data_IF_000304738952
#
_entry.id   IF_000304738952
#
_cell.length_a   1.000
_cell.length_b   1.000
_cell.length_c   1.000
_cell.angle_alpha   90.00
_cell.angle_beta   90.00
_cell.angle_gamma   90.00
#
_symmetry.space_group_name_H-M   'P 1'
#
loop_
_entity.id
_entity.type
_entity.pdbx_description
1 polymer ?
#
# COMPACT_ATOMS: atom_id res chain seq x y z
N UNK A 1 -23.16 -23.76 -12.44
CA UNK A 1 -23.55 -22.16 -12.15
C UNK A 1 -22.49 -21.22 -12.66
N UNK A 2 -22.10 -20.19 -13.25
CA UNK A 2 -21.23 -19.13 -14.06
C UNK A 2 -20.82 -18.81 -12.43
N UNK A 3 -19.09 -18.82 -12.35
CA UNK A 3 -18.61 -18.21 -11.31
C UNK A 3 -18.82 -16.82 -11.48
N UNK A 4 -19.87 -16.21 -10.61
CA UNK A 4 -19.99 -14.39 -10.78
C UNK A 4 -18.31 -13.85 -10.84
N UNK A 5 -18.17 -13.17 -11.88
CA UNK A 5 -17.08 -12.23 -11.70
C UNK A 5 -16.71 -11.50 -10.63
N UNK A 6 -16.50 -11.42 -9.37
CA UNK A 6 -16.10 -10.57 -8.31
C UNK A 6 -15.19 -10.51 -8.25
N UNK A 7 -14.87 -9.13 -7.53
CA UNK A 7 -13.32 -8.54 -6.81
C UNK A 7 -12.81 -10.07 -6.70
N UNK A 8 -11.49 -10.22 -7.09
CA UNK A 8 -10.73 -11.06 -6.22
C UNK A 8 -10.76 -10.59 -4.30
N UNK A 9 -11.27 -11.77 -3.60
CA UNK A 9 -10.72 -11.91 -2.33
C UNK A 9 -9.64 -11.93 -1.39
N UNK A 10 -9.77 -12.26 0.00
CA UNK A 10 -8.35 -12.22 0.76
C UNK A 10 -7.66 -13.29 0.13
N UNK A 11 -6.61 -13.17 0.09
CA UNK A 11 -5.35 -13.70 -0.21
C UNK A 11 -4.81 -14.66 1.20
N UNK A 12 -5.23 -14.33 2.16
CA UNK A 12 -4.90 -15.49 3.22
C UNK A 12 -5.96 -16.76 3.09
N UNK A 13 -6.98 -17.01 2.00
CA UNK A 13 -7.66 -17.96 1.69
C UNK A 13 -6.68 -18.75 0.67
N UNK A 14 -6.01 -18.48 -0.07
CA UNK A 14 -5.21 -18.88 -0.97
C UNK A 14 -4.46 -19.98 -0.77
N UNK A 15 -4.20 -21.29 -1.04
CA UNK A 15 -2.88 -22.46 -0.50
C UNK A 15 -1.88 -22.29 -1.06
N UNK A 16 -1.94 -21.72 -2.38
CA UNK A 16 -0.66 -21.04 -3.17
C UNK A 16 -0.51 -19.83 -3.59
N UNK A 17 0.91 -19.34 -2.48
CA UNK A 17 1.51 -18.22 -2.92
C UNK A 17 1.76 -17.99 -4.30
N UNK A 18 1.82 -16.52 -4.48
CA UNK A 18 2.01 -16.23 -6.02
C UNK A 18 3.92 -16.45 -6.06
N UNK A 19 4.63 -16.27 -7.10
CA UNK A 19 6.37 -16.12 -7.39
C UNK A 19 6.83 -15.67 -6.44
N UNK A 20 8.03 -16.42 -5.05
CA UNK A 20 8.59 -15.98 -4.13
C UNK A 20 9.76 -15.78 -5.12
N UNK A 21 10.82 -14.33 -4.76
CA UNK A 21 12.10 -14.21 -5.21
C UNK A 21 12.97 -14.83 -4.06
N UNK A 22 14.27 -14.81 -4.38
CA UNK A 22 15.43 -14.97 -3.34
C UNK A 22 15.22 -13.95 -2.34
N UNK A 23 15.39 -14.08 -1.37
CA UNK A 23 15.77 -13.62 0.18
C UNK A 23 16.96 -12.38 -0.43
N UNK A 24 16.74 -10.93 -0.56
CA UNK A 24 17.30 -10.19 -0.56
C UNK A 24 17.79 -9.42 0.01
N UNK A 25 19.22 -8.96 0.59
CA UNK A 25 19.91 -7.57 1.65
C UNK A 25 20.02 -6.77 1.31
N UNK A 26 19.65 -5.36 2.01
CA UNK A 26 20.44 -4.38 1.67
C UNK A 26 21.67 -4.07 1.70
N UNK A 27 22.35 -3.65 0.39
CA UNK A 27 23.79 -4.13 0.32
C UNK A 27 24.63 -2.76 0.47
N UNK A 28 25.51 -2.20 1.55
CA UNK A 28 25.88 -1.35 1.42
C UNK A 28 26.70 -0.59 0.25
N UNK A 29 25.48 -0.22 -0.72
CA UNK A 29 25.77 0.33 -1.76
C UNK A 29 26.28 2.24 -1.75
N UNK A 30 26.38 2.66 -2.73
CA UNK A 30 26.61 4.00 -3.49
C UNK A 30 26.32 4.47 -2.12
N UNK A 31 26.76 5.91 -1.97
CA UNK A 31 26.28 6.48 -0.97
C UNK A 31 25.33 7.42 -1.57
N UNK A 32 24.09 8.04 -1.04
CA UNK A 32 22.71 9.00 -1.51
C UNK A 32 23.88 9.56 -1.94
N UNK A 33 23.10 10.79 -3.50
CA UNK A 33 23.69 11.85 -4.26
C UNK A 33 25.25 11.70 -4.85
N UNK A 34 25.97 10.59 -4.34
CA UNK A 34 27.46 10.34 -4.52
C UNK A 34 27.22 10.39 -6.56
N UNK A 35 28.49 10.29 -6.67
CA UNK A 35 28.62 10.56 -8.42
C UNK A 35 27.92 8.90 -9.06
N UNK A 36 28.54 7.58 -8.48
CA UNK A 36 28.67 6.83 -8.48
C UNK A 36 26.87 5.90 -8.17
N UNK A 37 26.45 6.80 -7.38
CA UNK A 37 24.90 6.66 -7.20
C UNK A 37 24.40 7.26 -8.25
N UNK A 38 24.41 8.44 -8.74
CA UNK A 38 23.41 8.93 -9.80
C UNK A 38 24.09 8.45 -10.92
N UNK A 39 25.14 7.52 -11.45
CA UNK A 39 25.40 6.87 -12.51
C UNK A 39 24.52 5.87 -12.48
N UNK A 40 24.09 4.67 -11.07
CA UNK A 40 23.67 3.77 -11.10
C UNK A 40 22.07 3.97 -11.29
N UNK A 41 21.84 5.19 -11.00
CA UNK A 41 20.56 6.02 -10.78
C UNK A 41 19.96 5.83 -12.50
N UNK A 42 21.04 6.87 -13.17
CA UNK A 42 20.48 6.96 -14.45
C UNK A 42 20.66 5.61 -15.34
N UNK A 43 21.54 4.50 -14.91
CA UNK A 43 20.93 2.90 -15.99
C UNK A 43 19.98 2.62 -15.47
N UNK A 44 19.44 2.43 -14.51
CA UNK A 44 18.38 1.91 -13.81
C UNK A 44 16.88 2.93 -15.12
N UNK A 45 17.25 3.86 -14.56
CA UNK A 45 16.12 5.43 -15.81
C UNK A 45 16.41 4.73 -17.21
N UNK A 46 17.76 4.77 -17.90
CA UNK A 46 17.50 4.24 -19.11
C UNK A 46 17.05 3.05 -19.20
N UNK A 47 17.30 1.60 -18.65
CA UNK A 47 16.30 0.66 -18.62
C UNK A 47 14.68 0.77 -18.62
N UNK A 48 14.09 1.62 -17.60
CA UNK A 48 12.93 1.92 -17.94
C UNK A 48 12.38 2.57 -19.12
N UNK A 49 13.09 3.78 -19.55
CA UNK A 49 12.70 4.42 -20.28
C UNK A 49 12.71 3.19 -21.64
N UNK A 50 13.84 2.42 -22.12
CA UNK A 50 13.73 1.38 -23.12
C UNK A 50 12.67 0.42 -22.75
N UNK A 51 11.76 -0.16 -21.96
CA UNK A 51 11.16 -0.74 -21.57
C UNK A 51 9.38 -0.12 -21.72
N UNK A 52 9.88 1.12 -22.05
CA UNK A 52 8.29 1.65 -22.37
C UNK A 52 7.97 2.81 -21.32
N UNK A 53 8.62 3.18 -20.26
CA UNK A 53 8.12 3.80 -18.73
C UNK A 53 8.03 5.29 -19.33
N UNK A 54 6.84 5.93 -18.70
CA UNK A 54 6.46 7.51 -19.45
C UNK A 54 6.74 8.01 -18.02
N UNK A 55 5.60 7.73 -17.45
CA UNK A 55 5.73 8.17 -15.95
C UNK A 55 6.08 7.21 -14.97
N UNK A 56 6.36 7.71 -14.03
CA UNK A 56 6.29 7.45 -12.18
C UNK A 56 5.70 7.49 -11.49
N UNK A 57 4.69 7.44 -10.68
CA UNK A 57 4.01 7.70 -9.48
C UNK A 57 4.57 7.46 -7.95
N UNK A 58 4.63 8.10 -7.31
CA UNK A 58 4.69 7.59 -6.03
C UNK A 58 3.64 8.14 -5.05
N UNK A 59 2.77 7.22 -4.33
CA UNK A 59 1.68 6.89 -3.72
C UNK A 59 2.21 6.83 -1.97
N UNK A 60 1.65 7.86 -1.26
CA UNK A 60 1.79 7.56 0.17
C UNK A 60 1.38 6.22 0.87
N UNK A 61 1.82 5.71 1.81
CA UNK A 61 1.20 4.66 2.65
C UNK A 61 0.61 5.61 4.28
N UNK A 62 0.94 6.57 4.23
CA UNK A 62 0.69 7.45 5.49
C UNK A 62 -0.83 6.89 5.90
N UNK A 63 -1.06 7.05 7.15
CA UNK A 63 -2.50 6.69 8.13
C UNK A 63 -3.12 7.61 8.50
N UNK A 64 -4.49 8.44 8.14
CA UNK A 64 -5.33 9.25 8.91
C UNK A 64 -6.42 8.58 9.77
N UNK A 65 -6.89 8.96 10.54
CA UNK A 65 -8.02 8.16 11.49
C UNK A 65 -7.46 8.48 12.96
N UNK A 66 -8.26 8.05 14.16
CA UNK A 66 -8.80 8.25 15.34
C UNK A 66 -8.08 6.74 15.59
N UNK A 67 -8.10 5.85 14.95
CA UNK A 67 -7.93 4.63 15.67
C UNK A 67 -7.01 3.71 14.34
N UNK A 68 -5.44 4.07 14.63
CA UNK A 68 -4.65 3.82 13.70
C UNK A 68 -4.27 2.12 13.33
N UNK A 69 -4.73 1.69 14.42
CA UNK A 69 -4.39 -0.12 14.15
C UNK A 69 -5.91 -0.58 14.67
N UNK A 70 -6.62 0.27 14.41
CA UNK A 70 -7.98 -0.75 14.04
C UNK A 70 -9.17 -1.35 15.64
N UNK A 71 -8.15 -0.99 16.83
CA UNK A 71 -8.79 -1.17 18.48
C UNK A 71 -10.38 -1.23 18.11
N UNK A 72 -11.12 -0.30 17.82
CA UNK A 72 -11.97 0.17 17.89
C UNK A 72 -12.98 -1.22 17.17
N UNK A 73 -12.62 -1.81 15.77
CA UNK A 73 -13.30 -2.75 15.08
C UNK A 73 -12.54 -3.92 15.56
N UNK A 74 -11.74 -4.26 16.57
CA UNK A 74 -11.29 -5.52 17.07
C UNK A 74 -12.28 -5.42 18.49
N UNK A 75 -13.21 -4.25 19.17
CA UNK A 75 -14.33 -4.13 19.80
C UNK A 75 -15.29 -4.37 19.24
N UNK A 76 -15.88 -4.24 18.11
CA UNK A 76 -17.25 -4.40 17.09
C UNK A 76 -17.31 -5.43 17.52
N UNK A 77 -16.29 -6.48 16.47
CA UNK A 77 -16.12 -8.05 16.65
C UNK A 77 -16.23 -8.65 17.88
N UNK A 78 -16.49 -7.96 18.81
CA UNK A 78 -16.55 -8.68 20.12
C UNK A 78 -14.91 -9.21 20.76
N UNK A 79 -13.91 -9.05 19.93
CA UNK A 79 -12.33 -9.53 20.66
C UNK A 79 -12.34 -9.07 21.83
N UNK A 80 -11.98 -8.10 22.21
CA UNK A 80 -11.96 -7.39 23.83
C UNK A 80 -13.16 -8.11 24.58
N UNK A 81 -14.41 -7.78 24.53
CA UNK A 81 -15.33 -8.39 25.49
C UNK A 81 -15.19 -9.81 25.47
N UNK A 82 -14.73 -10.46 24.99
CA UNK A 82 -15.21 -12.41 24.92
C UNK A 82 -14.13 -12.55 25.91
N UNK A 83 -12.93 -11.58 26.29
CA UNK A 83 -11.63 -12.23 27.36
C UNK A 83 -10.48 -12.93 26.44
N UNK A 84 -10.76 -13.01 24.89
CA UNK A 84 -9.47 -14.10 24.30
C UNK A 84 -8.56 -13.27 24.77
N UNK A 85 -7.96 -12.28 25.01
CA UNK A 85 -7.11 -11.67 25.63
C UNK A 85 -6.60 -11.98 26.79
N UNK A 86 -7.13 -12.82 27.91
CA UNK A 86 -7.02 -13.27 28.92
C UNK A 86 -6.20 -14.30 29.07
N UNK A 87 -4.88 -14.26 29.53
CA UNK A 87 -4.16 -15.71 29.35
C UNK A 87 -3.07 -15.57 28.38
N UNK A 88 -3.11 -14.30 27.40
CA UNK A 88 -2.12 -14.57 26.64
C UNK A 88 -1.57 -13.31 26.83
N UNK A 89 0.22 -13.46 27.61
CA UNK A 89 0.75 -12.90 28.14
C UNK A 89 1.30 -11.69 27.12
N UNK A 90 1.40 -10.33 27.52
CA UNK A 90 1.90 -9.32 26.89
C UNK A 90 0.47 -8.88 26.05
N UNK A 91 -0.64 -9.61 25.36
CA UNK A 91 -1.39 -9.11 24.45
C UNK A 91 -2.03 -8.19 25.08
N UNK A 92 -2.89 -7.85 26.10
CA UNK A 92 -3.31 -6.62 26.97
C UNK A 92 -2.22 -5.51 26.93
N UNK A 93 -0.73 -5.41 26.97
CA UNK A 93 0.32 -4.67 26.52
C UNK A 93 -0.12 -3.97 25.39
N UNK A 94 0.11 -5.30 24.79
CA UNK A 94 0.09 -4.90 22.76
C UNK A 94 -1.15 -3.74 22.64
N UNK A 95 -2.32 -3.88 23.15
CA UNK A 95 -3.35 -3.65 22.89
C UNK A 95 -3.58 -2.20 23.42
N UNK A 96 -3.30 -2.01 24.72
CA UNK A 96 -3.18 -0.64 25.25
C UNK A 96 -2.08 -0.15 24.43
N UNK A 97 -0.70 -0.57 24.34
CA UNK A 97 0.20 0.18 23.34
C UNK A 97 -0.37 0.72 22.06
N UNK A 98 -0.92 0.06 21.26
CA UNK A 98 -2.14 0.09 19.90
C UNK A 98 -2.70 1.43 20.30
N UNK A 99 -3.64 1.40 21.84
CA UNK A 99 -4.39 2.04 21.77
C UNK A 99 -3.92 3.53 22.17
N UNK A 100 -2.97 3.62 22.79
CA UNK A 100 -2.11 4.76 23.19
C UNK A 100 -1.14 5.70 22.56
N UNK A 101 -0.52 4.59 21.36
CA UNK A 101 0.43 5.12 19.74
C UNK A 101 -0.82 6.16 19.26
N UNK A 102 -1.78 5.59 19.29
CA UNK A 102 -3.04 6.77 18.60
C UNK A 102 -2.68 8.01 18.99
N UNK A 103 -2.56 8.20 20.32
CA UNK A 103 -2.60 9.58 21.05
C UNK A 103 -1.26 9.44 21.48
N UNK A 104 -0.17 9.11 20.86
CA UNK A 104 1.00 9.18 21.43
C UNK A 104 1.66 10.07 19.81
N UNK A 105 0.91 9.95 18.95
CA UNK A 105 1.73 11.16 17.15
C UNK A 105 0.48 12.41 17.49
N UNK A 106 0.74 13.47 18.04
CA UNK A 106 0.05 14.57 18.74
C UNK A 106 -1.09 15.14 17.33
N UNK A 107 -0.11 15.15 16.15
CA UNK A 107 -0.66 15.39 14.81
C UNK A 107 -1.48 14.52 14.16
N UNK A 108 -1.54 13.47 14.53
CA UNK A 108 -2.90 12.44 14.18
C UNK A 108 -4.16 12.40 14.98
N UNK A 109 -4.15 12.99 16.30
CA UNK A 109 -5.12 12.98 17.61
C UNK A 109 -6.02 13.51 17.77
N UNK A 110 -5.75 15.11 17.28
CA UNK A 110 -6.56 16.21 18.04
C UNK A 110 -7.04 17.28 16.94
N UNK A 111 -7.35 16.68 15.96
CA UNK A 111 -8.39 17.30 15.04
C UNK A 111 -8.96 16.62 13.97
N UNK A 112 -10.22 16.95 13.58
CA UNK A 112 -10.81 16.77 12.13
C UNK A 112 -9.78 17.88 11.80
N UNK A 113 -8.49 16.45 11.56
CA UNK A 113 -7.87 17.25 9.73
C UNK A 113 -8.78 17.16 8.83
N UNK A 114 -8.97 18.19 8.04
CA UNK A 114 -9.72 17.67 6.41
C UNK A 114 -8.89 16.64 5.64
N UNK A 115 -9.95 16.19 5.03
CA UNK A 115 -9.49 15.07 3.98
C UNK A 115 -8.42 15.38 2.75
N UNK A 116 -7.36 14.56 3.31
CA UNK A 116 -6.30 15.09 2.74
C UNK A 116 -6.55 15.37 0.94
N UNK A 117 -5.87 16.36 0.34
CA UNK A 117 -5.73 16.53 -1.10
C UNK A 117 -4.80 16.36 -1.67
N UNK A 118 -4.83 16.37 -3.26
CA UNK A 118 -3.51 16.38 -3.75
C UNK A 118 -3.19 17.94 -4.05
N UNK A 119 -2.90 18.35 -3.15
CA UNK A 119 -2.09 20.02 -3.62
C UNK A 119 -0.93 20.00 -2.03
N UNK A 120 -0.20 21.02 -2.94
CA UNK A 120 0.52 21.83 -2.29
C UNK A 120 0.89 21.75 -1.05
N UNK A 121 -0.03 22.38 -0.36
CA UNK A 121 -0.29 22.37 1.22
C UNK A 121 0.15 20.90 2.00
N UNK A 122 -1.27 20.31 1.53
CA UNK A 122 -1.48 18.86 2.02
C UNK A 122 0.23 18.03 2.04
N UNK A 123 0.87 18.44 0.93
CA UNK A 123 2.03 17.40 0.60
C UNK A 123 3.03 17.87 1.40
N UNK A 124 3.19 19.60 1.55
CA UNK A 124 3.96 19.81 2.80
C UNK A 124 3.78 19.32 4.20
N UNK A 125 2.40 19.44 4.39
CA UNK A 125 2.09 19.00 5.99
C UNK A 125 2.79 17.91 6.64
N UNK A 126 2.71 16.62 5.13
CA UNK A 126 2.71 15.41 5.09
C UNK A 126 4.38 15.03 5.42
N UNK A 127 5.25 16.45 4.67
CA UNK A 127 6.72 16.00 4.82
C UNK A 127 7.09 16.91 5.97
N UNK A 128 6.27 17.44 7.01
CA UNK A 128 6.96 18.19 7.63
C UNK A 128 6.09 17.33 9.41
N UNK A 129 5.43 16.40 8.98
CA UNK A 129 4.88 15.38 9.80
C UNK A 129 5.42 13.87 10.36
N UNK A 130 6.12 13.83 8.89
CA UNK A 130 6.25 12.09 8.44
C UNK A 130 7.64 11.84 7.89
N UNK A 131 8.36 13.00 7.67
CA UNK A 131 9.26 13.18 6.91
C UNK A 131 9.66 12.10 5.60
N UNK A 132 11.05 10.86 6.08
CA UNK A 132 10.58 9.44 4.92
C UNK A 132 9.97 8.80 5.58
N UNK A 133 8.98 8.89 6.77
CA UNK A 133 8.63 7.61 7.15
C UNK A 133 6.91 6.75 6.73
N UNK A 134 7.26 5.87 5.82
CA UNK A 134 6.15 5.73 5.07
C UNK A 134 5.43 7.07 3.78
N UNK A 135 6.44 7.75 3.36
CA UNK A 135 5.90 8.96 2.81
C UNK A 135 7.29 9.43 2.07
N UNK A 136 6.57 9.30 0.65
CA UNK A 136 7.67 9.73 -0.36
C UNK A 136 7.72 11.50 -0.64
N UNK A 137 8.23 12.16 0.24
CA UNK A 137 8.76 13.79 0.09
C UNK A 137 8.77 13.98 -1.56
N UNK A 138 8.49 15.24 -1.15
CA UNK A 138 8.39 16.41 -2.45
C UNK A 138 10.29 16.09 -2.59
N UNK A 139 11.00 16.18 -1.65
CA UNK A 139 12.61 16.06 -1.76
C UNK A 139 12.68 14.84 -2.70
N UNK A 140 12.03 13.85 -1.87
CA UNK A 140 12.62 12.35 -2.30
C UNK A 140 12.04 12.12 -3.80
N UNK A 141 10.77 12.64 -4.53
CA UNK A 141 10.47 12.52 -5.87
C UNK A 141 11.40 13.31 -6.43
N UNK A 142 11.79 14.94 -6.25
CA UNK A 142 12.37 15.71 -6.82
C UNK A 142 14.10 14.85 -7.00
N UNK A 143 14.47 14.51 -6.30
CA UNK A 143 15.80 13.35 -6.45
C UNK A 143 15.51 12.20 -7.29
N UNK A 144 14.61 11.49 -6.86
CA UNK A 144 14.51 10.55 -8.09
C UNK A 144 14.61 10.78 -9.54
N UNK A 145 13.98 11.82 -9.55
CA UNK A 145 13.49 12.31 -11.08
C UNK A 145 14.72 12.59 -11.62
N UNK A 146 14.97 13.98 -11.10
CA UNK A 146 16.97 14.10 -11.10
C UNK A 146 17.86 12.92 -11.41
N UNK A 147 17.63 12.03 -10.98
CA UNK A 147 18.79 11.13 -10.89
C UNK A 147 18.20 10.24 -12.25
N UNK A 148 17.57 9.63 -12.25
CA UNK A 148 17.06 8.71 -13.42
C UNK A 148 17.06 9.21 -14.96
N UNK A 149 16.53 10.50 -14.85
CA UNK A 149 16.88 11.67 -16.08
C UNK A 149 18.08 11.86 -16.10
N UNK A 150 18.76 11.67 -15.56
CA UNK A 150 20.68 12.72 -15.60
C UNK A 150 21.39 12.44 -17.17
N UNK A 151 20.69 10.98 -17.90
CA UNK A 151 21.47 10.85 -19.42
C UNK A 151 19.79 10.51 -20.11
N UNK A 152 19.12 10.52 -20.04
CA UNK A 152 17.86 10.52 -20.71
C UNK A 152 17.66 11.47 -21.64
N UNK A 153 17.60 11.45 -23.15
CA UNK A 153 17.01 12.41 -24.53
C UNK A 153 15.62 13.15 -23.95
N UNK A 154 14.54 11.90 -23.30
CA UNK A 154 13.21 11.98 -23.21
C UNK A 154 12.93 11.71 -21.55
N UNK A 155 12.72 13.01 -20.44
CA UNK A 155 12.66 12.43 -19.17
C UNK A 155 11.54 11.63 -19.34
N UNK A 156 11.37 10.42 -18.31
CA UNK A 156 9.91 10.13 -17.48
C UNK A 156 10.31 11.16 -16.36
N UNK A 157 8.69 11.03 -16.64
CA UNK A 157 7.78 12.41 -15.26
C UNK A 157 7.76 11.41 -14.17
N UNK A 158 8.09 12.26 -12.93
CA UNK A 158 7.71 11.87 -11.60
C UNK A 158 6.97 12.62 -10.80
N UNK A 159 5.56 11.79 -10.35
CA UNK A 159 4.43 12.16 -9.67
C UNK A 159 4.40 11.78 -8.34
N UNK A 160 4.14 13.03 -7.81
CA UNK A 160 3.73 12.33 -5.99
C UNK A 160 2.00 12.99 -6.22
N UNK A 161 1.57 11.25 -5.79
CA UNK A 161 -0.18 11.64 -5.50
C UNK A 161 -0.18 11.40 -4.06
N UNK A 162 -1.06 12.27 -3.70
CA UNK A 162 -1.47 12.35 -2.01
C UNK A 162 -2.97 12.06 -2.47
N UNK A 163 -3.22 11.42 -1.15
CA UNK A 163 -4.89 10.36 -0.87
C UNK A 163 -5.31 10.76 0.45
N UNK A 164 -6.21 10.59 0.63
CA UNK A 164 -7.04 11.01 2.18
C UNK A 164 -6.38 9.89 2.80
N UNK A 165 -5.93 8.89 2.87
CA UNK A 165 -5.19 8.03 4.03
C UNK A 165 -6.27 7.86 4.86
N UNK A 166 -7.48 7.77 4.80
CA UNK A 166 -8.47 6.98 5.73
C UNK A 166 -8.32 5.60 5.61
N UNK A 167 -8.19 4.99 7.14
CA UNK A 167 -7.46 3.68 7.81
C UNK A 167 -9.11 2.73 7.39
N UNK A 168 -10.12 2.81 6.14
CA UNK A 168 -11.17 2.00 6.01
C UNK A 168 -11.12 1.75 4.71
N UNK A 169 -12.33 0.72 4.38
CA UNK A 169 -12.62 0.56 2.84
C UNK A 169 -13.21 1.63 1.83
N UNK A 170 -13.76 2.21 2.79
CA UNK A 170 -14.67 3.43 1.75
C UNK A 170 -13.52 4.42 1.34
N UNK A 171 -12.43 5.05 1.94
CA UNK A 171 -11.41 5.40 2.04
C UNK A 171 -10.38 5.13 1.04
N UNK A 172 -9.99 3.87 1.15
CA UNK A 172 -9.69 3.20 -0.04
C UNK A 172 -9.91 3.34 -1.14
N UNK A 173 -11.62 2.68 -1.41
CA UNK A 173 -12.30 2.73 -2.80
C UNK A 173 -12.73 3.74 -3.11
N UNK A 174 -12.22 5.14 -2.45
CA UNK A 174 -12.47 6.19 -3.20
C UNK A 174 -11.27 7.21 -3.59
N UNK A 175 -10.55 6.29 -2.67
CA UNK A 175 -8.92 6.50 -3.11
C UNK A 175 -8.48 5.95 -4.68
N UNK A 176 -8.62 4.76 -4.61
CA UNK A 176 -8.90 4.11 -6.03
C UNK A 176 -9.53 4.58 -7.16
N UNK A 177 -10.82 4.75 -7.03
CA UNK A 177 -11.26 5.83 -8.05
C UNK A 177 -10.43 7.18 -8.35
N UNK A 178 -10.55 7.84 -7.65
CA UNK A 178 -9.46 9.37 -7.78
C UNK A 178 -8.21 8.92 -8.36
N UNK A 179 -7.77 8.24 -7.67
CA UNK A 179 -6.40 7.30 -8.37
C UNK A 179 -6.51 7.34 -10.49
N UNK A 180 -7.53 6.39 -10.42
CA UNK A 180 -7.64 5.94 -12.03
C UNK A 180 -8.13 7.14 -12.84
N UNK A 181 -9.10 8.10 -12.14
CA UNK A 181 -9.38 9.53 -12.60
C UNK A 181 -8.07 10.44 -12.99
N UNK A 182 -7.26 10.14 -11.89
CA UNK A 182 -6.26 10.98 -12.32
C UNK A 182 -5.19 10.62 -13.25
N UNK A 183 -5.04 8.86 -13.12
CA UNK A 183 -4.09 8.75 -14.51
C UNK A 183 -4.73 8.68 -15.71
N UNK A 184 -5.99 9.04 -15.35
CA UNK A 184 -7.06 9.14 -17.11
C UNK A 184 -5.87 10.08 -17.53
N UNK A 185 -6.37 11.27 -16.78
CA UNK A 185 -6.10 12.67 -17.08
C UNK A 185 -4.34 12.99 -17.21
N UNK A 186 -3.65 11.94 -16.83
CA UNK A 186 -2.32 11.83 -16.80
C UNK A 186 -2.24 11.51 -18.14
N UNK A 187 -2.65 10.11 -18.32
CA UNK A 187 -2.52 9.74 -19.88
C UNK A 187 -3.00 10.80 -21.29
N UNK A 188 -3.60 11.79 -20.85
CA UNK A 188 -4.02 12.41 -21.89
C UNK A 188 -3.54 13.67 -22.00
N UNK A 189 -2.85 14.66 -20.71
CA UNK A 189 -1.98 15.51 -20.78
C UNK A 189 -0.23 15.07 -21.36
N UNK A 190 0.00 14.16 -21.37
CA UNK A 190 1.03 13.31 -21.70
C UNK A 190 1.47 12.48 -22.42
N UNK A 191 0.29 12.12 -23.63
CA UNK A 191 0.16 11.61 -24.82
C UNK A 191 0.44 10.01 -24.22
N UNK A 192 0.62 9.68 -23.51
CA UNK A 192 1.04 8.20 -22.89
C UNK A 192 -0.18 7.07 -23.32
N UNK A 193 -0.33 6.52 -23.98
CA UNK A 193 -1.08 5.27 -25.07
C UNK A 193 -0.18 3.65 -25.01
N UNK A 194 -0.74 3.27 -26.09
CA UNK A 194 -0.35 1.85 -26.76
C UNK A 194 1.02 1.49 -26.74
N UNK A 195 1.47 0.68 -25.43
CA UNK A 195 2.92 0.20 -25.84
C UNK A 195 3.33 1.32 -24.70
N UNK A 196 2.99 2.28 -23.92
CA UNK A 196 3.92 2.60 -22.91
C UNK A 196 3.29 2.07 -21.78
N UNK A 197 4.31 2.75 -20.45
CA UNK A 197 4.26 1.91 -18.88
C UNK A 197 3.60 3.04 -18.41
N UNK A 198 3.14 3.37 -17.01
CA UNK A 198 3.60 3.82 -15.94
C UNK A 198 3.54 3.11 -15.12
N UNK A 199 5.04 3.63 -13.97
CA UNK A 199 5.57 2.87 -12.62
C UNK A 199 4.63 3.10 -11.90
N UNK A 200 3.76 2.96 -10.62
CA UNK A 200 3.53 3.19 -9.36
C UNK A 200 4.30 2.61 -8.47
N UNK A 201 5.03 3.39 -7.19
CA UNK A 201 5.18 2.91 -6.01
C UNK A 201 4.41 3.56 -5.14
N UNK A 202 3.73 1.76 -4.29
CA UNK A 202 2.23 2.44 -3.92
C UNK A 202 3.40 1.66 -1.75
N UNK A 203 3.36 2.60 -0.84
CA UNK A 203 3.36 2.38 0.00
C UNK A 203 2.42 1.80 1.05
N UNK A 204 2.60 0.62 2.16
CA UNK A 204 1.45 0.23 2.81
C UNK A 204 0.37 0.39 2.57
N UNK A 205 -0.52 0.68 3.10
CA UNK A 205 -2.24 0.94 2.47
C UNK A 205 -2.33 1.43 1.13
N UNK A 206 -1.28 2.07 0.53
CA UNK A 206 -1.54 2.49 -0.72
C UNK A 206 -1.78 1.17 -2.05
N UNK A 207 -0.98 0.07 -1.42
CA UNK A 207 -0.96 -0.97 -1.76
C UNK A 207 -2.64 -1.48 -2.08
N UNK A 208 -3.03 -1.16 -1.01
CA UNK A 208 -4.53 -2.05 -1.06
C UNK A 208 -5.48 -1.07 -1.91
N UNK A 209 -5.20 0.37 -1.87
CA UNK A 209 -6.06 1.27 -3.34
C UNK A 209 -5.17 0.74 -4.41
N UNK A 210 -4.30 0.27 -4.98
CA UNK A 210 -3.66 -0.03 -5.84
C UNK A 210 -4.32 -1.72 -6.86
N UNK A 211 -4.76 -2.46 -5.31
CA UNK A 211 -5.48 -3.55 -5.69
C UNK A 211 -6.91 -3.51 -5.79
N UNK A 212 -7.53 -2.81 -5.10
CA UNK A 212 -8.74 -2.33 -5.57
C UNK A 212 -8.30 -1.99 -7.64
N UNK A 213 -8.08 -1.00 -7.78
CA UNK A 213 -7.74 -0.43 -8.67
C UNK A 213 -7.37 -1.45 -10.10
N UNK A 214 -6.60 -2.32 -9.23
CA UNK A 214 -6.25 -3.33 -10.63
C UNK A 214 -8.09 -4.42 -10.82
N UNK A 215 -8.25 -4.49 -10.20
CA UNK A 215 -9.54 -5.12 -9.68
C UNK A 215 -10.42 -4.44 -10.67
N UNK A 216 -10.64 -3.12 -10.36
CA UNK A 216 -11.56 -2.01 -11.52
C UNK A 216 -11.08 -2.21 -12.66
N UNK A 217 -9.71 -2.13 -13.09
CA UNK A 217 -9.06 -2.32 -14.26
C UNK A 217 -9.24 -3.60 -15.01
N UNK A 218 -9.59 -4.78 -14.67
CA UNK A 218 -9.75 -5.87 -15.26
C UNK A 218 -10.57 -5.75 -16.73
N UNK A 219 -10.37 -6.23 -17.18
CA UNK A 219 -11.05 -6.16 -18.98
C UNK A 219 -12.28 -6.96 -18.78
N UNK A 220 -12.51 -8.11 -17.65
CA UNK A 220 -13.43 -8.59 -18.13
C UNK A 220 -14.73 -8.06 -17.58
N UNK A 221 -16.25 -7.80 -17.74
CA UNK A 221 -16.98 -7.21 -16.92
C UNK A 221 -16.90 -8.17 -15.80
N UNK A 222 -16.96 -7.57 -14.61
CA UNK A 222 -17.27 -8.05 -13.33
C UNK A 222 -18.32 -7.42 -12.66
N UNK A 223 -19.02 -8.29 -11.93
CA UNK A 223 -20.56 -7.40 -10.88
C UNK A 223 -20.08 -6.47 -9.78
N UNK A 224 -18.80 -6.68 -9.08
CA UNK A 224 -17.91 -5.85 -8.11
C UNK A 224 -17.76 -4.79 -8.42
N UNK A 225 -17.54 -4.39 -9.92
CA UNK A 225 -17.12 -3.28 -10.13
C UNK A 225 -18.63 -2.65 -10.14
N UNK A 226 -19.25 -2.73 -10.84
CA UNK A 226 -21.09 -1.88 -10.92
C UNK A 226 -21.32 -2.03 -9.24
N UNK A 227 -21.29 -2.75 -8.31
CA UNK A 227 -21.40 -2.34 -6.95
C UNK A 227 -20.86 -1.73 -6.08
N UNK A 228 -19.58 -1.24 -6.62
CA UNK A 228 -18.74 -0.40 -5.97
C UNK A 228 -19.27 0.87 -6.86
N UNK A 229 -19.34 1.23 -7.94
CA UNK A 229 -19.65 2.81 -8.81
C UNK A 229 -21.54 2.92 -7.70
N UNK A 230 -21.99 2.38 -7.67
CA UNK A 230 -23.46 2.25 -6.95
C UNK A 230 -23.38 2.68 -5.81
N UNK A 231 -21.87 1.78 -5.08
CA UNK A 231 -22.39 2.22 -3.15
C UNK A 231 -21.34 3.65 -3.16
N UNK A 232 -20.31 3.70 -4.28
CA UNK A 232 -20.23 5.02 -3.71
C UNK A 232 -20.69 6.45 -4.66
N UNK A 233 -21.51 6.21 -5.80
CA UNK A 233 -22.14 7.45 -6.19
C UNK A 233 -23.55 7.48 -5.30
N UNK A 234 -24.24 6.51 -4.25
CA UNK A 234 -25.09 6.70 -3.56
C UNK A 234 -24.48 7.32 -2.41
N UNK A 235 -23.29 7.29 -1.84
CA UNK A 235 -22.66 7.32 -0.93
C UNK A 235 -21.97 9.23 -1.25
N UNK A 236 -21.72 9.53 -2.06
CA UNK A 236 -21.31 10.93 -3.23
C UNK A 236 -22.53 11.52 -2.67
N UNK A 237 -23.58 11.31 -3.57
CA UNK A 237 -25.20 12.18 -3.44
C UNK A 237 -25.84 12.06 -2.09
N UNK A 238 -25.53 11.73 -0.85
CA UNK A 238 -25.88 11.53 0.09
C UNK A 238 -25.57 12.63 0.86
N UNK A 239 -23.62 12.33 0.68
CA UNK A 239 -22.96 13.73 1.53
C UNK A 239 -22.47 14.48 0.63
N UNK A 240 -22.79 15.02 -0.30
CA UNK A 240 -22.31 15.95 -1.10
C UNK A 240 -21.11 16.29 -1.92
N UNK A 241 -20.66 15.22 -2.52
CA UNK A 241 -19.27 15.19 -3.20
C UNK A 241 -19.22 15.20 -4.54
N UNK A 242 -19.58 16.47 -5.10
CA UNK A 242 -19.91 16.28 -6.69
C UNK A 242 -18.70 16.27 -7.30
N UNK A 243 -17.56 16.28 -6.90
CA UNK A 243 -16.06 15.76 -7.51
C UNK A 243 -15.72 13.97 -7.59
N UNK A 244 -16.51 13.51 -6.61
CA UNK A 244 -16.19 11.85 -6.33
C UNK A 244 -17.45 11.82 -7.59
N UNK A 245 -18.38 12.05 -7.48
CA UNK A 245 -19.34 11.59 -8.46
C UNK A 245 -18.90 11.89 -10.17
N UNK A 246 -18.10 12.88 -10.22
CA UNK A 246 -17.67 13.24 -11.66
C UNK A 246 -16.55 12.38 -11.84
N UNK A 247 -15.92 11.89 -10.91
CA UNK A 247 -14.84 10.95 -11.32
C UNK A 247 -15.33 9.95 -11.88
N UNK A 248 -15.99 8.97 -10.74
CA UNK A 248 -16.78 7.92 -11.36
C UNK A 248 -17.61 8.09 -12.38
N UNK A 249 -17.88 8.98 -13.15
CA UNK A 249 -18.43 9.11 -14.47
C UNK A 249 -17.61 9.33 -15.59
N UNK A 250 -16.26 10.00 -15.24
CA UNK A 250 -15.22 10.13 -16.10
C UNK A 250 -14.78 8.56 -16.65
N UNK A 251 -14.61 7.97 -15.10
CA UNK A 251 -13.96 6.36 -15.47
C UNK A 251 -14.64 5.29 -15.64
N UNK A 252 -15.78 5.32 -15.63
CA UNK A 252 -16.52 4.36 -15.32
C UNK A 252 -17.25 3.91 -17.00
N UNK A 253 -17.15 4.68 -17.84
CA UNK A 253 -17.82 3.93 -19.55
C UNK A 253 -15.82 4.00 -19.69
N UNK A 254 -14.93 4.52 -19.86
CA UNK A 254 -13.64 3.76 -20.07
C UNK A 254 -13.13 2.56 -19.64
N UNK A 255 -13.58 2.35 -18.32
CA UNK A 255 -13.15 0.90 -17.60
C UNK A 255 -14.04 -0.19 -18.66
N UNK A 256 -15.34 0.26 -18.82
CA UNK A 256 -16.00 -0.77 -19.36
C UNK A 256 -16.15 -1.13 -20.95
N UNK A 257 -15.35 -0.10 -21.40
CA UNK A 257 -14.60 -0.48 -23.03
C UNK A 257 -12.86 -1.08 -22.64
N UNK A 258 -12.50 -1.06 -21.64
CA UNK A 258 -11.50 -1.64 -21.53
C UNK A 258 -10.32 -0.18 -22.02
N UNK A 259 -10.64 0.98 -22.06
CA UNK A 259 -9.58 1.75 -22.96
C UNK A 259 -9.37 3.10 -21.71
N UNK A 260 -9.41 2.73 -20.49
CA UNK A 260 -9.18 3.90 -19.65
C UNK A 260 -7.50 4.19 -19.54
N UNK A 261 -6.66 3.40 -19.77
CA UNK A 261 -5.42 3.90 -19.66
C UNK A 261 -5.16 3.89 -21.01
N UNK A 262 -5.98 3.86 -22.03
CA UNK A 262 -5.80 4.04 -23.57
C UNK A 262 -4.65 2.86 -24.21
N UNK A 263 -4.76 1.78 -23.33
CA UNK A 263 -3.76 0.35 -23.71
C UNK A 263 -2.00 0.66 -23.23
N UNK A 264 -2.48 1.49 -22.59
CA UNK A 264 -0.54 1.62 -21.77
C UNK A 264 -0.95 0.63 -20.24
N UNK A 265 0.25 0.10 -20.42
CA UNK A 265 0.32 -0.86 -18.82
C UNK A 265 0.19 -0.05 -17.88
N UNK A 266 -0.11 -0.53 -16.50
CA UNK A 266 0.06 0.20 -15.47
C UNK A 266 0.88 -1.19 -14.46
N UNK A 267 2.70 -0.98 -14.30
CA UNK A 267 3.52 -1.67 -13.83
C UNK A 267 3.07 -1.11 -11.91
N UNK A 268 3.17 -1.94 -10.89
CA UNK A 268 2.90 -1.82 -9.41
C UNK A 268 3.81 -2.13 -9.11
N UNK A 269 5.17 -1.58 -8.17
CA UNK A 269 5.57 -1.96 -6.98
C UNK A 269 4.67 -1.57 -5.52
N UNK A 270 4.67 -2.69 -4.65
CA UNK A 270 3.72 -2.50 -3.50
C UNK A 270 4.98 -2.85 -2.14
N UNK A 271 5.45 -1.56 -1.78
CA UNK A 271 6.16 -1.88 -0.62
C UNK A 271 5.75 -1.92 0.78
N UNK A 272 5.81 -2.97 1.54
CA UNK A 272 5.06 -3.18 2.86
C UNK A 272 3.43 -2.98 3.18
N UNK A 273 2.82 -3.05 1.85
CA UNK A 273 1.65 -3.71 2.00
C UNK A 273 0.93 -5.02 2.06
N UNK A 274 0.02 -5.30 2.99
CA UNK A 274 -0.63 -5.69 3.59
C UNK A 274 -1.58 -6.81 2.63
N UNK A 275 -1.37 -8.25 3.15
CA UNK A 275 -2.00 -9.25 2.04
C UNK A 275 -3.04 -9.13 2.58
N UNK A 276 -4.17 -8.64 2.31
CA UNK A 276 -5.52 -8.77 2.68
C UNK A 276 -6.19 -8.30 1.28
N UNK A 277 -6.54 -7.54 0.44
CA UNK A 277 -6.82 -7.56 -0.83
C UNK A 277 -6.34 -8.27 -1.67
N UNK A 278 -7.54 -9.09 -2.52
CA UNK A 278 -6.52 -9.56 -3.49
C UNK A 278 -6.64 -9.13 -4.40
N UNK A 279 -5.32 -9.15 -5.79
CA UNK A 279 -4.95 -8.61 -6.87
C UNK A 279 -5.81 -9.17 -8.00
N UNK A 280 -6.30 -8.68 -9.07
CA UNK A 280 -6.64 -8.77 -10.33
C UNK A 280 -5.27 -8.85 -11.27
N UNK A 281 -4.54 -9.52 -11.83
CA UNK A 281 -3.29 -8.95 -12.68
C UNK A 281 -3.91 -8.83 -13.88
N UNK A 282 -4.87 -9.42 -14.31
CA UNK A 282 -5.27 -9.20 -15.79
C UNK A 282 -5.20 -8.04 -16.10
N UNK A 283 -5.77 -6.58 -15.08
CA UNK A 283 -5.86 -5.24 -15.16
C UNK A 283 -4.40 -4.33 -15.08
N UNK A 284 -3.78 -5.26 -15.01
CA UNK A 284 -2.08 -4.40 -14.44
C UNK A 284 -1.00 -5.45 -15.95
N UNK A 285 0.15 -4.40 -15.47
CA UNK A 285 1.38 -5.27 -16.32
C UNK A 285 2.20 -6.27 -15.32
N UNK A 286 2.89 -5.24 -14.53
CA UNK A 286 3.55 -5.87 -13.50
C UNK A 286 3.46 -6.06 -12.08
N UNK A 287 3.45 -6.79 -11.44
CA UNK A 287 3.50 -6.58 -9.89
C UNK A 287 4.49 -6.94 -8.81
N UNK A 288 5.11 -6.86 -8.39
CA UNK A 288 6.16 -6.82 -7.61
C UNK A 288 5.98 -6.20 -5.93
N UNK A 289 5.95 -7.54 -5.04
CA UNK A 289 5.44 -7.00 -3.13
C UNK A 289 7.16 -7.23 -3.34
N UNK A 290 7.53 -5.54 -2.32
CA UNK A 290 8.75 -5.78 -1.75
C UNK A 290 8.55 -6.23 0.20
N UNK A 291 8.80 -6.84 0.90
CA UNK A 291 8.37 -6.83 2.23
C UNK A 291 10.02 -6.88 2.85
N UNK A 292 9.69 -5.46 4.18
CA UNK A 292 10.94 -5.91 4.85
C UNK A 292 10.73 -7.09 5.92
N UNK A 293 12.01 -7.75 5.82
CA UNK A 293 11.91 -8.83 6.10
C UNK A 293 13.38 -9.32 7.26
N UNK A 294 13.16 -9.65 8.39
CA UNK A 294 14.82 -9.94 8.72
C UNK A 294 15.68 -10.98 8.29
N UNK A 295 16.74 -11.66 8.74
CA UNK A 295 17.35 -12.55 8.12
C UNK A 295 16.72 -13.32 8.36
N UNK A 296 17.14 -14.36 7.14
CA UNK A 296 16.98 -15.93 7.29
C UNK A 296 16.88 -16.37 8.78
N UNK A 297 16.25 -17.14 9.17
CA UNK A 297 16.47 -17.94 10.31
C UNK A 297 17.43 -19.65 9.86
N UNK A 298 18.39 -19.48 10.89
CA UNK A 298 19.19 -20.85 11.15
C UNK A 298 18.67 -21.73 10.54
N UNK A 299 17.02 -22.21 11.40
CA UNK A 299 16.61 -22.94 10.71
C UNK A 299 16.06 -23.49 9.24
N UNK A 300 16.82 -22.58 8.52
CA UNK A 300 16.43 -22.67 7.07
C UNK A 300 15.24 -22.17 6.65
N UNK A 301 14.06 -21.98 7.15
CA UNK A 301 12.84 -21.26 6.52
C UNK A 301 12.97 -20.38 6.20
N UNK A 302 12.49 -19.92 5.21
CA UNK A 302 12.79 -18.99 3.96
C UNK A 302 11.24 -18.09 4.16
N UNK A 303 10.13 -18.62 5.17
CA UNK A 303 9.21 -17.71 5.62
C UNK A 303 8.66 -17.66 6.78
N UNK A 304 7.86 -16.35 7.20
CA UNK A 304 7.58 -16.26 8.87
C UNK A 304 7.03 -17.12 9.11
N UNK A 305 7.76 -18.14 10.32
CA UNK A 305 6.77 -18.86 10.61
C UNK A 305 5.71 -17.83 11.59
N UNK A 306 4.92 -18.98 11.93
CA UNK A 306 3.97 -18.09 13.05
C UNK A 306 4.38 -16.95 13.91
N UNK A 307 3.62 -16.15 13.77
CA UNK A 307 3.70 -14.56 14.67
C UNK A 307 3.55 -15.14 16.19
N UNK A 308 4.55 -15.30 16.64
CA UNK A 308 5.04 -15.82 18.23
C UNK A 308 4.65 -14.66 18.99
N UNK A 309 3.43 -14.13 19.73
CA UNK A 309 3.01 -12.64 20.33
C UNK A 309 4.19 -12.36 21.02
N UNK A 310 4.36 -13.38 21.96
CA UNK A 310 5.64 -12.92 22.94
C UNK A 310 6.59 -12.33 22.27
N UNK A 311 7.22 -13.22 21.28
CA UNK A 311 8.18 -12.70 20.48
C UNK A 311 7.55 -10.95 19.71
N UNK A 312 6.85 -11.18 18.97
CA UNK A 312 6.57 -9.76 18.20
C UNK A 312 6.14 -8.81 19.73
N UNK A 313 5.78 -8.67 20.74
CA UNK A 313 5.75 -7.77 22.15
C UNK A 313 6.98 -7.22 22.27
N UNK A 314 8.17 -8.37 22.19
CA UNK A 314 9.97 -7.82 22.48
C UNK A 314 10.42 -7.08 20.94
N UNK A 315 10.21 -7.38 19.94
CA UNK A 315 10.71 -6.98 18.87
C UNK A 315 10.23 -5.71 18.68
N UNK A 316 8.86 -5.48 18.65
CA UNK A 316 8.20 -4.63 17.42
C UNK A 316 8.64 -3.67 18.03
N UNK A 317 9.17 -2.68 19.30
CA UNK A 317 8.61 -1.94 19.54
C UNK A 317 10.92 -1.30 19.34
N UNK A 318 11.24 -1.77 18.89
CA UNK A 318 12.68 -1.68 18.08
C UNK A 318 12.82 -2.19 16.97
N UNK A 319 11.88 -2.48 16.17
CA UNK A 319 11.57 -2.90 14.94
C UNK A 319 12.55 -4.04 14.47
N UNK A 320 12.83 -4.53 15.69
CA UNK A 320 13.39 -6.20 14.93
C UNK A 320 13.04 -7.42 14.44
N UNK A 321 13.21 -7.68 13.65
CA UNK A 321 12.46 -8.06 12.84
C UNK A 321 11.47 -8.45 11.75
N UNK A 322 11.90 -6.94 10.84
CA UNK A 322 11.13 -6.46 9.63
C UNK A 322 9.49 -5.48 10.16
N UNK A 323 8.77 -5.85 9.31
CA UNK A 323 7.64 -5.04 8.81
C UNK A 323 6.35 -5.40 9.82
N UNK A 324 6.17 -4.99 11.30
CA UNK A 324 5.14 -5.19 12.19
C UNK A 324 4.02 -4.68 11.13
N UNK A 325 3.52 -3.19 10.93
CA UNK A 325 2.68 -2.74 10.45
C UNK A 325 2.16 -3.83 9.13
N UNK A 326 2.82 -4.34 7.86
CA UNK A 326 2.56 -4.67 7.49
C UNK A 326 1.86 -6.50 7.86
N UNK A 327 2.43 -7.19 8.86
CA UNK A 327 2.01 -8.18 9.63
C UNK A 327 0.88 -7.83 10.20
N UNK A 328 0.77 -6.84 11.52
CA UNK A 328 -0.63 -6.76 11.91
C UNK A 328 -1.74 -6.47 10.94
N UNK A 329 -1.41 -5.64 10.45
CA UNK A 329 -2.57 -5.11 9.64
C UNK A 329 -3.68 -6.15 8.34
N UNK A 330 -2.51 -7.11 7.80
CA UNK A 330 -2.81 -8.48 7.28
C UNK A 330 -4.40 -9.21 8.15
N UNK A 331 -4.31 -8.65 9.51
CA UNK A 331 -5.82 -9.27 10.84
C UNK A 331 -7.06 -8.24 10.10
N UNK A 332 -6.35 -7.48 9.56
CA UNK A 332 -7.99 -6.91 9.58
C UNK A 332 -7.96 -5.60 10.37
N UNK A 333 -6.70 -4.46 10.43
CA UNK A 333 -6.65 -3.51 11.39
C UNK A 333 -7.66 -2.35 10.87
N UNK A 334 -8.76 -2.09 10.81
CA UNK A 334 -9.30 -0.84 10.26
C UNK A 334 -10.20 0.05 11.07
N UNK A 335 -9.71 1.26 10.96
CA UNK A 335 -10.71 2.17 11.42
C UNK A 335 -11.87 1.91 10.58
N UNK A 336 -12.84 3.23 11.94
CA UNK A 336 -14.04 2.81 11.82
C UNK A 336 -14.83 4.36 10.84
N UNK A 337 -15.18 4.35 9.95
CA UNK A 337 -15.75 5.62 9.66
C UNK A 337 -16.72 6.67 10.64
N UNK A 338 -16.57 7.65 10.94
CA UNK A 338 -17.30 8.41 11.75
C UNK A 338 -19.12 8.43 11.72
N UNK A 339 -19.64 9.23 9.89
CA UNK A 339 -21.27 9.40 10.24
C UNK A 339 -21.78 7.85 9.76
N UNK A 340 -22.91 7.59 9.96
CA UNK A 340 -23.99 6.23 10.06
C UNK A 340 -23.97 5.99 8.17
N UNK A 341 -23.74 7.23 7.50
CA UNK A 341 -24.16 7.10 5.96
C UNK A 341 -22.18 6.27 5.47
N UNK A 342 -21.18 6.80 6.28
CA UNK A 342 -20.08 6.41 6.08
C UNK A 342 -19.78 4.99 6.10
N UNK A 343 -20.19 4.16 7.76
CA UNK A 343 -20.27 3.17 7.99
C UNK A 343 -20.71 2.25 6.96
N UNK A 344 -22.34 2.53 6.58
CA UNK A 344 -22.98 2.01 6.39
C UNK A 344 -22.44 1.61 4.66
N UNK A 345 -22.05 2.64 4.28
CA UNK A 345 -20.92 2.46 2.28
C UNK A 345 -19.98 1.37 2.76
N UNK A 346 -19.31 1.81 3.77
CA UNK A 346 -18.14 0.85 4.57
C UNK A 346 -18.17 -0.69 4.40
N UNK A 347 -19.10 -0.57 5.16
CA UNK A 347 -19.62 -2.51 5.19
C UNK A 347 -20.18 -2.85 4.25
N UNK A 348 -20.70 -1.83 3.33
CA UNK A 348 -21.19 -2.75 1.97
C UNK A 348 -19.82 -2.68 0.92
N UNK A 349 -19.11 -2.32 1.50
CA UNK A 349 -17.37 -2.81 0.32
C UNK A 349 -16.80 -3.90 1.35
N UNK A 350 -16.97 -3.68 2.49
CA UNK A 350 -15.79 -4.28 3.41
C UNK A 350 -16.43 -6.07 2.45
N UNK A 351 -17.58 -6.00 2.85
CA UNK A 351 -19.02 -7.33 2.21
C UNK A 351 -18.16 -7.89 0.74
N UNK A 352 -17.47 -7.01 0.20
CA UNK A 352 -17.04 -7.30 -1.45
C UNK A 352 -15.86 -7.56 -1.38
N UNK A 353 -15.08 -6.87 -0.36
CA UNK A 353 -13.67 -7.15 -0.36
C UNK A 353 -12.75 -8.24 0.48
N UNK A 354 -13.58 -8.65 1.62
CA UNK A 354 -13.33 -9.29 3.01
C UNK A 354 -14.68 -9.78 3.10
N UNK A 355 -14.80 -10.79 2.35
CA UNK A 355 -16.40 -11.88 2.96
C UNK A 355 -16.29 -12.62 3.69
N UNK A 356 -15.02 -12.49 4.98
CA UNK A 356 -15.05 -13.24 6.11
C UNK A 356 -14.15 -12.35 6.86
N UNK A 357 -15.04 -12.45 8.30
CA UNK A 357 -14.90 -11.80 9.65
C UNK A 357 -14.94 -11.97 10.97
N UNK A 358 -14.36 -11.57 11.92
CA UNK A 358 -14.41 -12.10 13.03
C UNK A 358 -13.44 -12.35 13.75
N UNK A 359 -13.67 -11.69 15.04
CA UNK A 359 -12.54 -12.28 16.25
C UNK A 359 -11.52 -13.26 15.95
N UNK A 360 -12.05 -14.86 15.73
CA UNK A 360 -11.44 -15.99 15.09
C UNK A 360 -10.53 -15.89 13.96
N UNK A 361 -11.31 -15.13 12.76
CA UNK A 361 -10.49 -14.91 11.83
C UNK A 361 -9.50 -13.84 11.85
N UNK A 362 -9.45 -13.08 12.81
CA UNK A 362 -8.45 -11.75 12.87
C UNK A 362 -7.25 -12.49 13.92
N UNK A 363 -7.40 -13.24 14.70
CA UNK A 363 -6.57 -13.74 15.20
C UNK A 363 -5.52 -14.83 14.37
N UNK A 364 -6.51 -15.98 13.70
CA UNK A 364 -5.71 -16.96 12.83
C UNK A 364 -4.38 -15.89 11.54
N UNK A 365 -5.49 -14.95 11.11
CA UNK A 365 -4.71 -14.18 9.64
C UNK A 365 -3.35 -13.73 11.25
N UNK A 366 -3.69 -13.26 12.07
CA UNK A 366 -2.37 -12.72 13.14
C UNK A 366 -1.46 -13.66 13.49
N UNK A 367 -1.80 -14.88 13.53
CA UNK A 367 -0.77 -15.82 13.58
C UNK A 367 -0.39 -16.61 12.74
N UNK A 368 -1.23 -16.35 11.60
CA UNK A 368 -0.71 -17.07 10.07
C UNK A 368 0.66 -16.06 9.84
N UNK A 369 1.09 -14.71 10.16
CA UNK A 369 1.21 -13.95 9.55
C UNK A 369 1.24 -14.00 7.96
N UNK A 370 1.04 -13.81 6.98
CA UNK A 370 0.83 -14.14 5.97
C UNK A 370 2.00 -12.64 5.29
N UNK A 371 3.20 -12.80 4.90
CA UNK A 371 3.56 -11.76 3.89
C UNK A 371 3.57 -12.23 2.34
N UNK A 372 3.23 -13.49 1.97
CA UNK A 372 3.22 -13.64 0.50
C UNK A 372 1.93 -13.75 0.03
N UNK A 373 2.06 -12.47 -0.52
CA UNK A 373 0.52 -12.69 -1.82
C UNK A 373 0.50 -13.71 -2.80
N UNK A 374 -0.98 -13.91 -3.61
CA UNK A 374 -0.77 -15.41 -3.99
C UNK A 374 -0.83 -14.23 -5.40
N UNK A 375 -0.79 -13.43 -5.72
CA UNK A 375 -0.58 -12.53 -7.41
C UNK A 375 0.86 -11.56 -7.43
N UNK A 376 1.43 -11.83 -8.02
CA UNK A 376 2.45 -10.58 -8.61
C UNK A 376 3.68 -11.75 -8.35
N UNK A 377 4.84 -11.11 -8.11
CA UNK A 377 6.46 -11.57 -7.23
C UNK A 377 6.05 -10.95 -5.64
N UNK A 378 7.05 -11.77 -5.19
CA UNK A 378 7.07 -11.13 -3.76
C UNK A 378 8.64 -11.51 -3.76
N UNK A 379 9.32 -10.13 -3.23
CA UNK A 379 10.82 -10.07 -2.41
C UNK A 379 10.44 -9.74 -1.31
N UNK A 380 11.88 -10.58 -0.65
CA UNK A 380 11.82 -10.23 0.98
C UNK A 380 12.90 -9.29 1.03
N UNK A 381 12.63 -8.65 1.47
CA UNK A 381 14.12 -8.05 1.66
C UNK A 381 14.61 -7.59 3.30
N UNK A 382 15.83 -7.71 3.83
CA UNK A 382 16.37 -7.57 5.16
C UNK A 382 17.31 -6.09 4.62
N UNK A 383 16.32 -4.72 4.95
CA UNK A 383 16.48 -3.79 5.29
C UNK A 383 17.89 -3.55 6.03
N UNK A 384 18.22 -4.49 7.07
CA UNK A 384 19.00 -3.67 8.24
C UNK A 384 18.61 -2.79 8.88
N UNK A 385 17.18 -2.28 9.05
CA UNK A 385 16.65 -0.91 9.96
C UNK A 385 16.46 -1.27 11.20
N UNK A 386 16.75 -2.32 11.51
CA UNK A 386 16.78 -2.08 13.21
C UNK A 386 18.14 -0.88 13.67
N UNK A 387 17.32 0.20 14.08
CA UNK A 387 17.91 1.24 14.54
C UNK A 387 18.45 0.74 16.18
N UNK A 388 17.88 -0.23 16.91
CA UNK A 388 17.63 0.05 18.52
C UNK A 388 17.25 0.55 18.86
N UNK A 389 16.65 1.60 18.50
CA UNK A 389 15.64 2.64 19.53
C UNK A 389 14.33 2.82 19.66
N UNK A 390 13.78 3.13 20.44
CA UNK A 390 12.39 2.82 21.51
C UNK A 390 11.47 3.80 20.83
N UNK A 391 12.26 4.63 19.98
CA UNK A 391 11.84 5.64 19.44
C UNK A 391 10.45 5.00 17.81
N UNK A 392 9.26 4.91 18.25
CA UNK A 392 8.59 4.70 17.52
C UNK A 392 8.65 5.18 15.76
N UNK A 393 8.77 7.19 16.04
CA UNK A 393 8.77 7.79 15.00
C UNK A 393 10.07 7.63 14.36
N UNK A 394 11.28 6.95 14.46
CA UNK A 394 12.22 6.41 13.75
C UNK A 394 12.57 5.26 13.05
N UNK A 395 11.69 3.93 13.20
CA UNK A 395 11.65 3.14 12.36
C UNK A 395 10.22 2.71 12.16
N UNK A 396 8.70 3.15 12.50
CA UNK A 396 7.39 3.01 12.54
C UNK A 396 7.35 1.21 12.97
N UNK A 397 7.89 0.75 13.63
CA UNK A 397 7.39 -0.71 13.86
C UNK A 397 8.42 -1.55 12.39
N UNK A 398 9.19 -1.24 11.77
CA UNK A 398 10.02 -1.43 10.68
C UNK A 398 8.94 -1.10 9.18
N UNK A 399 8.24 -0.59 9.25
CA UNK A 399 7.29 0.32 8.24
C UNK A 399 8.12 1.14 7.18
N UNK A 400 9.17 2.11 8.29
CA UNK A 400 9.84 3.06 7.19
C UNK A 400 10.88 2.54 6.25
N UNK A 401 11.42 1.47 6.54
CA UNK A 401 12.63 1.10 5.51
C UNK A 401 12.18 1.22 4.66
N UNK A 402 10.98 1.14 3.69
CA UNK A 402 10.99 1.65 2.11
C UNK A 402 11.20 3.21 1.28
N UNK A 403 10.91 3.69 1.92
CA UNK A 403 10.70 5.37 1.77
C UNK A 403 11.95 5.70 1.93
N UNK A 404 12.83 5.30 2.58
CA UNK A 404 14.21 5.90 2.93
C UNK A 404 14.98 6.09 2.12
N UNK A 405 15.58 7.21 1.59
CA UNK A 405 16.71 7.39 1.13
C UNK A 405 18.15 6.70 0.63
N UNK A 406 18.24 6.15 1.83
CA UNK A 406 19.34 4.98 1.14
C UNK A 406 18.96 3.91 1.18
N UNK A 407 17.13 3.15 0.80
CA UNK A 407 16.92 2.31 0.04
C UNK A 407 16.90 2.72 -1.17
N UNK A 408 16.52 3.91 -1.93
CA UNK A 408 16.24 4.11 -2.97
C UNK A 408 16.37 3.43 -4.17
N UNK A 409 17.85 3.91 -4.27
CA UNK A 409 18.74 3.10 -5.19
C UNK A 409 18.28 1.41 -5.39
N UNK A 410 18.40 0.67 -4.08
CA UNK A 410 18.54 -0.71 -4.20
C UNK A 410 17.15 -1.16 -4.55
N UNK A 411 15.84 -0.33 -4.32
CA UNK A 411 14.40 -0.67 -4.63
C UNK A 411 14.25 -0.11 -6.28
N UNK A 412 14.70 0.78 -6.45
CA UNK A 412 14.71 0.85 -8.11
C UNK A 412 15.77 -0.10 -8.56
N UNK A 413 16.63 -0.72 -8.43
CA UNK A 413 17.43 -1.69 -8.64
C UNK A 413 16.57 -3.30 -8.76
N UNK A 414 16.16 -3.23 -7.48
CA UNK A 414 15.67 -4.50 -7.43
C UNK A 414 14.39 -4.36 -8.65
N UNK A 415 13.28 -3.24 -8.84
CA UNK A 415 12.36 -3.32 -9.68
C UNK A 415 12.69 -3.43 -11.30
N UNK A 416 13.81 -2.53 -11.62
CA UNK A 416 14.18 -2.67 -12.88
C UNK A 416 14.43 -4.28 -13.12
N UNK A 417 15.00 -5.06 -12.07
CA UNK A 417 16.12 -6.80 -12.35
C UNK A 417 14.69 -6.98 -12.55
N UNK A 418 13.59 -6.80 -11.79
CA UNK A 418 12.50 -7.85 -12.01
C UNK A 418 11.30 -7.50 -12.87
N UNK A 419 11.47 -6.36 -13.60
CA UNK A 419 10.36 -6.02 -14.59
C UNK A 419 11.04 -5.65 -15.77
N UNK A 420 12.51 -4.80 -15.68
CA UNK A 420 12.49 -4.81 -17.23
C UNK A 420 13.95 -4.78 -17.43
N UNK A 421 14.56 -5.82 -16.63
CA UNK A 421 16.00 -6.24 -17.40
C UNK A 421 15.73 -7.06 -18.60
N UNK A 422 16.60 -7.40 -18.86
CA UNK A 422 16.37 -8.16 -20.63
C UNK A 422 16.80 -9.84 -20.17
#
# INVERSE_FOLDING_TARGET
MPIENNFQHDELSRKTPGDRLSVAELSDGAQPESPAWFDAMARCGTQMSHAGVRAIIFLHGSMHGTDLFGVQRLDEVGGLKRGYSRGVSGLDALLAAMREGGNGIPALSGGIIPPLHNDAMTKKLLDDQLGEAGNFTDAYVALYDRAINKTLPRPVTCHRIVWSSEHHHLGRAIAAVRFLDTLCTLCEDQHIGKGDRILVHAHGQAGLVLALAANLLCPSPITGRSKLFEILTAYSGQTNQPELEAAIKRIELPLSGGSLLKRAFLDVVALGTPVRYGWDPSGIGYLLHIVNHRNLRTDGKTWLAKMEMPQVIMEMPIAWGGDYVQELAVAGSDAVPITDTAKTANRAIWEMVEPYDGFERWLECSRRAVRFPSDGRCLLVDYKDCTGSTNVREHYFGHAAYTRLNAMLFNTTELVRHFYAA
#
